data_IF_901210862313
#
_entry.id   IF_901210862313
#
_cell.length_a   1.000
_cell.length_b   1.000
_cell.length_c   1.000
_cell.angle_alpha   90.00
_cell.angle_beta   90.00
_cell.angle_gamma   90.00
#
_symmetry.space_group_name_H-M   'P 1'
#
loop_
_entity.id
_entity.type
_entity.pdbx_description
1 polymer ?
#
# COMPACT_ATOMS: atom_id res chain seq x y z
N UNK A 1 -39.82 23.57 -51.43
CA UNK A 1 -38.76 23.02 -51.07
C UNK A 1 -38.98 23.15 -49.51
N UNK A 2 -39.00 21.84 -48.80
CA UNK A 2 -38.47 20.62 -47.67
C UNK A 2 -37.30 20.91 -47.02
N UNK A 3 -37.00 21.88 -45.99
CA UNK A 3 -36.08 22.07 -45.36
C UNK A 3 -36.11 21.61 -44.01
N UNK A 4 -35.18 20.22 -43.63
CA UNK A 4 -35.07 19.25 -42.78
C UNK A 4 -33.85 20.04 -41.87
N UNK A 5 -34.78 20.42 -40.54
CA UNK A 5 -34.09 20.91 -39.73
C UNK A 5 -33.52 19.75 -38.99
N UNK A 6 -32.16 19.19 -38.68
CA UNK A 6 -31.99 18.13 -37.88
C UNK A 6 -32.16 18.61 -36.39
N UNK A 7 -32.91 17.18 -35.82
CA UNK A 7 -33.07 16.78 -34.15
C UNK A 7 -31.76 16.76 -33.70
N UNK A 8 -30.83 17.71 -32.75
CA UNK A 8 -29.66 17.40 -31.95
C UNK A 8 -30.35 16.49 -30.93
N UNK A 9 -29.61 15.41 -31.45
CA UNK A 9 -30.03 14.23 -30.06
C UNK A 9 -28.88 14.74 -29.07
N UNK A 10 -28.82 15.10 -27.80
CA UNK A 10 -28.30 15.13 -27.21
C UNK A 10 -27.99 14.16 -26.04
N UNK A 11 -26.82 13.11 -26.59
CA UNK A 11 -26.83 12.18 -26.07
C UNK A 11 -25.82 12.93 -24.34
N UNK A 12 -27.03 12.78 -23.08
CA UNK A 12 -26.49 13.19 -21.83
C UNK A 12 -25.90 11.96 -21.78
N UNK A 13 -24.17 11.32 -21.62
CA UNK A 13 -23.71 10.28 -20.92
C UNK A 13 -23.85 10.44 -19.37
N UNK A 14 -25.28 9.84 -18.85
CA UNK A 14 -24.75 9.27 -18.00
C UNK A 14 -23.73 8.62 -17.08
N UNK A 15 -22.65 9.53 -17.01
CA UNK A 15 -21.31 8.63 -16.36
C UNK A 15 -21.67 8.27 -14.96
N UNK A 16 -22.59 6.91 -14.88
CA UNK A 16 -22.73 6.42 -13.73
C UNK A 16 -20.77 6.40 -13.57
N UNK A 17 -20.50 6.63 -12.57
CA UNK A 17 -19.40 6.70 -11.52
C UNK A 17 -19.71 5.45 -10.92
N UNK A 18 -19.80 4.17 -11.59
CA UNK A 18 -19.84 2.99 -11.08
C UNK A 18 -17.98 3.29 -10.61
N UNK A 19 -17.96 3.33 -9.08
CA UNK A 19 -17.52 3.14 -7.88
C UNK A 19 -17.39 1.86 -8.22
N UNK A 20 -16.32 1.59 -9.34
CA UNK A 20 -14.60 0.35 -9.34
C UNK A 20 -14.12 1.04 -8.00
N UNK A 21 -15.13 0.26 -7.04
CA UNK A 21 -14.28 -0.22 -5.54
C UNK A 21 -13.25 -1.13 -6.10
N UNK A 22 -11.92 -0.30 -6.51
CA UNK A 22 -10.89 -1.67 -6.69
C UNK A 22 -10.89 -2.45 -5.82
N UNK A 23 -11.62 -3.85 -6.26
CA UNK A 23 -11.36 -4.98 -5.57
C UNK A 23 -10.40 -5.41 -6.23
N UNK A 24 -8.71 -3.90 -6.12
CA UNK A 24 -7.89 -5.16 -7.00
C UNK A 24 -7.47 -5.99 -5.72
N UNK A 25 -8.17 -7.15 -6.11
CA UNK A 25 -7.40 -8.34 -6.34
C UNK A 25 -6.24 -8.63 -5.95
N UNK A 26 -6.17 -8.58 -4.23
CA UNK A 26 -4.92 -9.51 -3.13
C UNK A 26 -5.23 -11.24 -3.62
N UNK A 27 -5.61 -11.21 -4.93
CA UNK A 27 -5.10 -12.58 -5.54
C UNK A 27 -4.37 -13.54 -5.47
N UNK A 28 -3.03 -13.35 -5.24
CA UNK A 28 -2.00 -14.07 -5.06
C UNK A 28 -1.14 -14.07 -3.68
N UNK A 29 -1.39 -12.83 -2.72
CA UNK A 29 -0.31 -13.56 -1.57
C UNK A 29 -0.91 -14.10 -0.51
N UNK A 30 -0.60 -14.89 0.12
CA UNK A 30 -1.05 -15.82 0.90
C UNK A 30 -1.21 -15.03 2.17
N UNK A 31 -2.28 -14.96 2.72
CA UNK A 31 -2.59 -14.53 3.72
C UNK A 31 -1.51 -14.32 5.20
N UNK A 32 -1.32 -13.42 5.43
CA UNK A 32 -0.17 -13.24 6.39
C UNK A 32 1.39 -12.53 5.56
N UNK A 33 1.23 -12.92 4.06
CA UNK A 33 2.47 -12.41 3.73
C UNK A 33 3.09 -11.04 3.34
N UNK A 34 4.12 -10.75 2.92
CA UNK A 34 4.86 -9.49 3.19
C UNK A 34 5.90 -9.65 2.01
N UNK A 35 5.54 -9.31 1.32
CA UNK A 35 6.23 -9.71 -0.06
C UNK A 35 7.13 -8.55 -0.19
N UNK A 36 8.42 -8.64 -0.94
CA UNK A 36 9.38 -8.20 -0.85
C UNK A 36 9.51 -8.08 -2.37
N UNK A 37 9.20 -6.70 -3.01
CA UNK A 37 9.18 -6.43 -4.39
C UNK A 37 10.56 -5.81 -4.71
N UNK A 38 10.42 -5.97 -5.83
CA UNK A 38 12.00 -4.77 -6.87
C UNK A 38 11.45 -3.41 -6.24
N UNK A 39 12.85 -2.46 -6.64
CA UNK A 39 12.41 -0.98 -6.20
C UNK A 39 11.30 -0.36 -7.38
N UNK A 40 11.61 -0.85 -8.51
CA UNK A 40 10.80 -0.59 -10.07
C UNK A 40 9.39 -1.05 -9.68
N UNK A 41 8.68 -2.19 -9.30
CA UNK A 41 7.95 -2.84 -8.91
C UNK A 41 6.86 -2.25 -7.68
N UNK A 42 7.42 -1.36 -6.73
CA UNK A 42 7.31 -1.16 -5.87
C UNK A 42 6.82 0.65 -6.78
N UNK A 43 7.39 1.18 -7.54
CA UNK A 43 7.04 2.41 -8.42
C UNK A 43 6.31 2.01 -8.90
N UNK A 44 6.02 0.88 -9.92
CA UNK A 44 4.93 0.95 -10.98
C UNK A 44 3.08 0.76 -10.14
N UNK A 45 3.58 -0.44 -8.14
CA UNK A 45 2.47 -0.80 -7.63
C UNK A 45 1.64 0.40 -6.95
N UNK A 46 3.01 1.77 -6.55
CA UNK A 46 2.03 3.13 -5.98
C UNK A 46 1.86 3.61 -7.24
N UNK A 47 2.19 3.62 -8.35
CA UNK A 47 1.85 4.70 -9.52
C UNK A 47 0.65 4.07 -9.71
N UNK A 48 0.33 3.10 -10.04
CA UNK A 48 -1.77 2.25 -10.64
C UNK A 48 -2.20 2.06 -9.76
N UNK A 49 -2.01 1.63 -8.71
CA UNK A 49 -3.33 1.55 -7.39
C UNK A 49 -2.77 1.91 -6.00
N UNK A 50 -1.51 1.55 -5.39
CA UNK A 50 -0.98 2.09 -4.18
C UNK A 50 -1.80 1.98 -3.26
N UNK A 51 -2.64 0.67 -2.84
CA UNK A 51 -3.70 0.61 -2.10
C UNK A 51 -2.92 -0.58 -1.06
N UNK A 52 -2.89 -0.79 0.35
CA UNK A 52 -2.38 -1.39 1.17
C UNK A 52 -1.15 -1.10 2.01
N UNK A 53 -1.36 -2.59 2.50
CA UNK A 53 0.05 -2.16 3.60
C UNK A 53 1.48 -2.03 2.94
N UNK A 54 2.59 -1.25 3.41
CA UNK A 54 3.72 -1.37 2.63
C UNK A 54 4.39 -0.48 3.70
N UNK A 55 5.82 -1.59 3.87
CA UNK A 55 7.10 -1.64 4.70
C UNK A 55 7.92 -1.02 3.99
N UNK A 56 8.84 0.04 4.82
CA UNK A 56 9.83 0.65 4.11
C UNK A 56 10.96 0.23 4.85
N UNK A 57 12.01 -0.74 4.54
CA UNK A 57 13.13 -1.18 5.17
C UNK A 57 14.42 -0.20 4.99
N UNK A 58 14.88 -0.02 5.92
CA UNK A 58 15.95 1.26 5.87
C UNK A 58 17.14 0.99 6.68
N UNK A 59 17.01 -0.06 8.11
CA UNK A 59 17.65 -0.44 8.74
C UNK A 59 18.42 -2.28 8.24
N UNK A 60 19.44 -2.28 7.58
CA UNK A 60 19.83 -3.79 7.52
C UNK A 60 19.95 -4.69 8.65
N UNK A 61 20.11 -4.10 9.64
CA UNK A 61 20.38 -4.86 10.90
C UNK A 61 19.16 -5.15 11.43
N UNK A 62 18.31 -4.47 11.26
CA UNK A 62 17.02 -4.71 12.45
C UNK A 62 16.24 -4.78 11.43
N UNK A 63 16.44 -5.18 10.21
CA UNK A 63 15.21 -5.80 8.74
C UNK A 63 14.21 -6.54 9.26
N UNK A 64 15.27 -7.95 9.75
CA UNK A 64 14.85 -9.18 9.90
C UNK A 64 13.89 -9.27 11.29
N UNK A 65 14.49 -8.99 11.84
CA UNK A 65 13.64 -8.17 13.44
C UNK A 65 11.62 -7.40 12.57
N UNK A 66 11.90 -6.36 12.52
CA UNK A 66 10.70 -5.90 11.95
C UNK A 66 9.70 -6.33 10.94
N UNK A 67 10.75 -6.69 9.93
CA UNK A 67 9.68 -7.65 8.83
C UNK A 67 9.43 -8.97 9.78
N UNK A 68 9.51 -9.65 10.39
CA UNK A 68 8.91 -11.08 11.09
C UNK A 68 7.98 -10.42 12.16
N UNK A 69 8.22 -9.28 12.85
CA UNK A 69 7.13 -8.66 13.64
C UNK A 69 6.02 -8.37 13.00
N UNK A 70 6.22 -7.67 11.53
CA UNK A 70 5.01 -7.20 10.50
C UNK A 70 4.01 -8.48 10.27
N UNK A 71 5.06 -9.81 10.06
CA UNK A 71 4.59 -10.84 9.25
C UNK A 71 3.34 -11.54 10.68
N UNK A 72 3.89 -11.86 11.42
CA UNK A 72 2.76 -12.31 12.29
C UNK A 72 1.69 -11.10 12.63
N UNK A 73 1.77 -9.99 12.22
CA UNK A 73 0.62 -8.95 12.94
C UNK A 73 -0.47 -9.10 11.63
N UNK A 74 0.53 -9.06 10.01
CA UNK A 74 -0.44 -10.06 9.04
C UNK A 74 -1.07 -11.33 9.18
N UNK A 75 -0.28 -12.28 9.63
CA UNK A 75 -1.16 -13.42 9.79
C UNK A 75 -2.24 -13.41 10.73
N UNK A 76 -2.14 -12.76 11.76
CA UNK A 76 -2.85 -12.79 13.02
C UNK A 76 -4.35 -11.76 12.10
N UNK A 77 -4.24 -10.98 11.59
CA UNK A 77 -5.19 -10.40 10.96
C UNK A 77 -5.55 -10.79 9.58
N UNK A 78 -4.96 -11.38 8.83
CA UNK A 78 -5.04 -12.15 7.62
C UNK A 78 -5.45 -11.28 6.43
N UNK A 79 -4.69 -9.92 6.49
CA UNK A 79 -4.14 -9.53 5.72
C UNK A 79 -2.59 -9.63 4.99
N UNK A 80 -2.15 -9.08 3.87
CA UNK A 80 -0.94 -9.09 3.31
C UNK A 80 -0.25 -7.41 3.35
N UNK A 81 1.15 -7.46 3.04
CA UNK A 81 1.32 -6.15 2.31
C UNK A 81 2.77 -6.70 1.27
N UNK A 82 2.96 -5.55 1.20
CA UNK A 82 4.98 -5.15 -0.01
C UNK A 82 5.89 -4.47 0.89
N UNK A 83 6.85 -4.71 0.21
CA UNK A 83 8.34 -4.30 1.26
C UNK A 83 8.70 -3.75 0.19
N UNK A 84 9.38 -2.26 0.08
CA UNK A 84 10.69 -1.85 -0.24
C UNK A 84 11.91 -1.73 0.71
N UNK A 85 12.43 -2.38 0.42
CA UNK A 85 14.13 -2.55 1.46
C UNK A 85 14.97 -1.70 0.33
N UNK A 86 15.48 -0.81 1.01
CA UNK A 86 16.58 0.04 0.74
C UNK A 86 18.02 -0.51 0.57
N UNK A 87 18.21 -1.66 0.84
CA UNK A 87 19.19 -2.52 0.62
C UNK A 87 18.98 -3.65 -0.46
N UNK A 88 18.34 -3.80 -1.25
CA UNK A 88 17.48 -4.27 -2.18
C UNK A 88 19.04 -4.37 -3.83
N UNK A 89 19.56 -4.87 -4.16
CA UNK A 89 20.32 -4.71 -5.40
C UNK A 89 20.12 -3.85 -6.35
N UNK A 90 18.59 -4.13 -7.00
CA UNK A 90 18.41 -2.78 -7.91
C UNK A 90 17.67 -1.21 -6.87
N UNK A 91 18.01 -1.22 -6.09
CA UNK A 91 17.94 -0.09 -4.88
C UNK A 91 18.71 1.48 -5.24
N UNK A 92 18.20 2.29 -6.17
CA UNK A 92 19.42 3.36 -6.48
C UNK A 92 19.57 4.15 -5.12
N UNK A 93 21.01 4.26 -4.90
CA UNK A 93 21.07 4.89 -3.41
C UNK A 93 21.54 6.27 -3.80
N UNK A 94 21.42 6.43 -4.89
CA UNK A 94 21.20 7.80 -5.27
C UNK A 94 19.90 8.88 -5.04
N UNK A 95 18.42 7.96 -4.98
CA UNK A 95 17.82 8.11 -4.84
C UNK A 95 17.09 7.52 -3.53
N UNK A 96 16.21 8.84 -2.75
CA UNK A 96 15.11 8.53 -1.77
C UNK A 96 13.96 7.85 -2.09
N UNK A 97 13.01 7.22 -1.01
CA UNK A 97 12.13 6.56 -1.32
C UNK A 97 10.85 7.15 -2.18
N UNK A 98 10.67 8.69 -2.09
CA UNK A 98 9.78 8.72 -2.51
C UNK A 98 10.08 9.32 -4.28
N UNK A 99 10.89 8.69 -5.29
CA UNK A 99 11.69 8.47 -6.56
C UNK A 99 10.56 7.00 -6.47
N UNK A 100 10.08 6.36 -5.86
CA UNK A 100 9.88 5.01 -6.15
C UNK A 100 7.88 5.06 -5.25
N UNK A 101 7.75 5.97 -5.24
CA UNK A 101 6.43 6.43 -4.84
C UNK A 101 5.72 6.22 -3.43
N UNK A 102 6.96 5.56 -2.18
CA UNK A 102 6.83 5.48 -1.31
C UNK A 102 7.02 6.64 -0.61
N UNK A 103 6.12 7.10 0.25
CA UNK A 103 5.92 8.81 0.69
C UNK A 103 6.46 8.42 2.94
N UNK A 104 6.31 7.29 3.05
CA UNK A 104 6.25 7.15 4.80
C UNK A 104 7.87 7.38 4.98
N UNK A 105 8.23 7.36 6.30
CA UNK A 105 9.22 7.36 7.17
C UNK A 105 10.35 6.13 6.99
N UNK A 106 11.48 6.11 7.12
CA UNK A 106 12.27 5.04 7.05
C UNK A 106 12.11 4.28 8.46
N UNK A 107 11.68 2.88 8.26
CA UNK A 107 11.57 1.63 9.17
C UNK A 107 10.29 1.68 9.51
N UNK A 108 9.26 1.94 8.89
CA UNK A 108 7.94 1.97 8.96
C UNK A 108 6.99 0.93 8.76
N UNK A 109 6.08 0.79 9.18
CA UNK A 109 4.65 0.01 8.11
C UNK A 109 3.67 0.79 7.83
N UNK A 110 3.14 1.50 7.13
CA UNK A 110 2.67 2.35 6.55
C UNK A 110 1.10 1.62 5.71
N UNK A 111 0.05 2.29 5.72
CA UNK A 111 -1.09 1.95 4.64
C UNK A 111 -1.26 3.10 3.66
N UNK A 112 -1.36 2.52 2.54
CA UNK A 112 -1.67 3.55 1.34
C UNK A 112 -3.23 3.38 0.91
N UNK A 113 -3.57 4.21 0.44
CA UNK A 113 -4.82 4.40 -0.37
C UNK A 113 -4.53 4.79 -1.64
N UNK A 114 -4.67 4.53 -2.74
CA UNK A 114 -4.97 5.12 -4.19
C UNK A 114 -3.34 5.78 -4.36
N UNK A 115 -2.49 5.22 -3.63
CA UNK A 115 -1.05 5.98 -3.93
C UNK A 115 -1.02 7.06 -3.14
N UNK A 116 -2.13 7.23 -2.16
CA UNK A 116 -1.92 8.01 -0.75
C UNK A 116 -1.56 7.54 0.43
N UNK A 117 -0.28 8.20 1.08
CA UNK A 117 -0.14 7.76 2.36
C UNK A 117 -1.21 8.36 3.38
N UNK A 118 -1.91 7.23 3.91
CA UNK A 118 -3.06 7.09 5.11
C UNK A 118 -2.27 7.37 6.40
N UNK A 119 -1.67 6.41 6.51
CA UNK A 119 -0.94 6.21 8.02
C UNK A 119 0.46 5.01 8.49
N UNK A 120 1.12 5.72 8.95
CA UNK A 120 2.75 5.14 9.25
C UNK A 120 2.44 5.13 10.61
N UNK A 121 3.68 3.42 10.94
CA UNK A 121 3.87 3.17 12.48
C UNK A 121 5.31 2.94 12.03
N UNK A 122 5.91 3.63 12.75
CA UNK A 122 7.47 4.24 12.98
C UNK A 122 7.99 2.63 14.00
N UNK A 123 8.97 2.33 13.95
CA UNK A 123 9.16 1.04 14.52
C UNK A 123 10.54 1.18 16.08
N UNK A 124 10.99 2.49 15.51
CA UNK A 124 11.93 2.57 16.35
C UNK A 124 11.19 3.38 17.93
N UNK A 125 10.12 3.47 17.24
CA UNK A 125 9.41 4.24 18.68
C UNK A 125 8.78 3.67 20.16
N UNK A 126 8.63 2.26 19.32
CA UNK A 126 8.46 1.50 20.54
C UNK A 126 9.61 0.23 20.96
N UNK A 127 9.52 -0.31 22.18
CA UNK A 127 10.63 -0.90 22.69
C UNK A 127 9.97 -2.51 21.95
N UNK A 128 11.27 -3.40 21.61
CA UNK A 128 11.15 -4.69 20.55
C UNK A 128 9.87 -5.44 21.72
N UNK A 129 9.46 -5.40 22.78
CA UNK A 129 8.38 -6.23 23.61
C UNK A 129 7.15 -5.72 23.64
N UNK A 130 7.14 -4.16 22.79
CA UNK A 130 5.91 -3.49 22.49
C UNK A 130 5.63 -3.25 21.35
N UNK A 131 6.53 -3.38 20.42
CA UNK A 131 6.43 -3.27 18.89
C UNK A 131 5.41 -4.24 18.71
N UNK A 132 5.33 -5.45 18.65
CA UNK A 132 4.21 -6.59 18.45
C UNK A 132 2.62 -6.18 18.97
N UNK A 133 2.39 -5.83 19.75
CA UNK A 133 1.29 -5.46 20.18
C UNK A 133 0.83 -3.92 18.93
N UNK A 134 1.60 -2.92 19.45
CA UNK A 134 1.08 -1.94 18.56
C UNK A 134 1.67 -2.27 16.87
N UNK A 135 1.92 -2.93 16.45
CA UNK A 135 1.68 -3.05 15.15
C UNK A 135 0.55 -4.54 15.11
N UNK A 136 0.25 -5.17 15.80
CA UNK A 136 -1.31 -5.67 15.56
C UNK A 136 -2.87 -4.82 15.62
N UNK A 137 -2.77 -3.74 16.77
CA UNK A 137 -3.46 -2.68 17.00
C UNK A 137 -3.25 -1.47 15.58
N UNK A 138 -2.28 -1.64 14.82
CA UNK A 138 -2.22 -1.19 13.55
C UNK A 138 -2.99 -1.24 12.47
N UNK A 139 -2.40 -2.49 12.42
CA UNK A 139 -2.83 -3.52 11.37
C UNK A 139 -4.60 -3.57 11.78
N UNK A 140 -5.16 -3.77 12.47
CA UNK A 140 -6.46 -4.24 13.05
C UNK A 140 -7.33 -2.80 12.80
N UNK A 141 -6.82 -1.85 12.83
CA UNK A 141 -7.61 -0.46 13.20
C UNK A 141 -7.06 -0.04 11.41
N UNK A 142 -6.70 -0.29 10.55
CA UNK A 142 -6.24 -0.09 9.23
C UNK A 142 -7.22 -0.81 7.99
N UNK A 143 -7.08 -2.28 8.80
CA UNK A 143 -8.04 -3.15 8.05
C UNK A 143 -9.67 -2.83 7.91
N UNK A 144 -10.35 -2.32 9.70
CA UNK A 144 -11.38 -2.23 9.96
C UNK A 144 -11.89 -0.92 8.99
N UNK A 145 -10.51 0.49 9.06
CA UNK A 145 -11.07 1.88 8.51
C UNK A 145 -11.24 2.03 7.03
N UNK A 146 -10.62 0.75 6.23
CA UNK A 146 -9.65 0.76 4.57
C UNK A 146 -10.29 -0.63 3.59
N UNK A 147 -10.35 -1.74 4.81
CA UNK A 147 -10.92 -3.18 3.62
C UNK A 147 -11.78 -3.66 4.39
N UNK A 148 -12.28 -3.27 5.33
CA UNK A 148 -13.50 -4.30 5.74
C UNK A 148 -14.63 -3.36 5.79
N UNK A 149 -14.83 -2.25 4.92
CA UNK A 149 -15.82 -1.31 4.82
C UNK A 149 -16.82 -1.33 4.24
#
# INVERSE_FOLDING_TARGET
MTQKSKIIAVIVALIAVLGIGSTLVFSNSKKGELEQLKPLEVKKFMSQDGTGFVVYSFDKKQRDFYTNQVKKAFDASGVSGKELNSYHPEYDGTKDQSYYGVKQNPDTLAYYQKGELKKEIKFEKYKSSELEKELDVFVRNMKEMYIDK
#
